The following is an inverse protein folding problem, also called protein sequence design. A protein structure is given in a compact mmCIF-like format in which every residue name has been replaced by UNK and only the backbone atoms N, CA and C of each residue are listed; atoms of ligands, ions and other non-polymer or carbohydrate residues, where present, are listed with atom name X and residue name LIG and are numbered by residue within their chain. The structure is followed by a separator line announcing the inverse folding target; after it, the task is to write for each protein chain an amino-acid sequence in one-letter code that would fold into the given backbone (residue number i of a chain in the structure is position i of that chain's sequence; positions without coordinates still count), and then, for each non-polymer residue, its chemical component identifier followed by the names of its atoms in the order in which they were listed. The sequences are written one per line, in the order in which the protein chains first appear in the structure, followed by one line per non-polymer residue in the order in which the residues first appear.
data_IF_346229523934
#
_entry.id   IF_346229523934
#
_cell.length_a   1.000
_cell.length_b   1.000
_cell.length_c   1.000
_cell.angle_alpha   90.00
_cell.angle_beta   90.00
_cell.angle_gamma   90.00
#
_symmetry.space_group_name_H-M   'P 1'
#
loop_
_entity.id
_entity.type
_entity.pdbx_description
1 polymer ?
#
# COMPACT_ATOMS: atom_id res chain seq x y z
N UNK A 1 -13.60 24.70 17.99
CA UNK A 1 -12.59 23.96 16.51
C UNK A 1 -11.49 23.97 16.86
N UNK A 2 -11.09 22.72 16.65
CA UNK A 2 -9.88 21.87 16.56
C UNK A 2 -9.38 22.41 15.31
N UNK A 3 -8.06 23.25 14.91
CA UNK A 3 -7.31 23.90 13.64
C UNK A 3 -7.37 22.58 13.41
N UNK A 4 -7.78 22.96 11.78
CA UNK A 4 -7.99 21.96 10.95
C UNK A 4 -6.52 22.35 9.74
N UNK A 5 -5.93 21.73 9.22
CA UNK A 5 -4.39 21.67 8.22
C UNK A 5 -4.98 20.67 6.79
N UNK A 6 -4.31 21.31 6.05
CA UNK A 6 -3.97 20.33 4.74
C UNK A 6 -2.89 19.76 4.83
N UNK A 7 -3.00 17.87 4.57
CA UNK A 7 -1.70 17.63 4.77
C UNK A 7 -1.08 17.43 3.69
N UNK A 8 0.44 17.64 3.15
CA UNK A 8 1.29 17.30 2.23
C UNK A 8 1.98 16.13 2.23
N UNK A 9 2.56 16.08 1.00
CA UNK A 9 3.97 14.77 1.35
C UNK A 9 4.93 14.92 2.13
N UNK A 10 5.25 14.12 3.48
CA UNK A 10 6.18 14.64 4.47
C UNK A 10 6.13 15.18 5.39
N UNK A 11 4.67 15.72 5.90
CA UNK A 11 4.04 15.88 6.81
C UNK A 11 3.75 15.14 7.99
N UNK A 12 3.67 15.31 9.36
CA UNK A 12 3.84 14.48 10.51
C UNK A 12 2.74 14.41 10.68
N UNK A 13 2.41 12.92 11.18
CA UNK A 13 0.52 12.85 11.71
C UNK A 13 0.94 12.55 13.12
N UNK A 14 0.06 13.15 13.92
CA UNK A 14 0.34 12.82 15.60
C UNK A 14 -0.70 11.67 15.80
N UNK A 15 -0.61 11.12 16.87
CA UNK A 15 -1.77 10.77 17.72
C UNK A 15 -2.84 11.29 18.06
N UNK A 16 -4.05 10.76 18.19
CA UNK A 16 -5.18 11.56 18.07
C UNK A 16 -5.81 12.18 16.66
N UNK A 17 -5.00 12.82 15.68
CA UNK A 17 -5.35 13.54 14.97
C UNK A 17 -6.44 12.64 14.05
N UNK A 18 -7.81 13.47 13.75
CA UNK A 18 -8.18 12.70 12.28
C UNK A 18 -8.08 13.15 11.09
N UNK A 19 -8.02 12.30 10.95
CA UNK A 19 -7.51 12.59 8.82
C UNK A 19 -8.12 12.29 7.96
N UNK A 20 -9.09 13.35 6.95
CA UNK A 20 -10.19 13.31 6.36
C UNK A 20 -9.44 13.10 5.30
N UNK A 21 -9.71 12.21 4.07
CA UNK A 21 -9.74 12.17 2.71
C UNK A 21 -10.92 12.61 2.23
N UNK A 22 -11.26 13.57 1.12
CA UNK A 22 -12.25 14.13 0.71
C UNK A 22 -12.38 12.79 -0.94
N UNK A 23 -13.60 12.83 -1.58
CA UNK A 23 -14.07 12.34 -2.85
C UNK A 23 -12.59 11.66 -3.66
N UNK A 24 -12.18 12.46 -3.97
CA UNK A 24 -11.20 12.05 -4.98
C UNK A 24 -9.83 12.39 -4.38
N UNK A 25 -9.67 11.80 -3.24
CA UNK A 25 -8.40 12.32 -2.35
C UNK A 25 -8.24 10.58 -1.64
N UNK A 26 -7.00 10.89 -1.16
CA UNK A 26 -6.24 9.98 -0.07
C UNK A 26 -4.99 10.17 0.33
N UNK A 27 -4.72 9.78 1.06
CA UNK A 27 -3.23 9.52 1.62
C UNK A 27 -2.34 8.18 2.24
N UNK A 28 -1.31 7.98 1.95
CA UNK A 28 -0.80 6.90 2.75
C UNK A 28 0.34 7.34 3.84
N UNK A 29 0.14 6.96 5.32
CA UNK A 29 0.79 6.97 6.38
C UNK A 29 1.56 5.87 6.30
N UNK A 30 3.01 5.96 6.33
CA UNK A 30 4.51 5.26 7.04
C UNK A 30 4.50 5.52 8.41
N UNK A 31 4.32 4.45 9.16
CA UNK A 31 4.84 4.27 10.41
C UNK A 31 6.28 3.53 10.71
N UNK A 32 6.62 4.16 11.93
CA UNK A 32 8.34 3.42 12.43
C UNK A 32 8.58 1.92 11.93
N UNK A 33 7.17 1.56 12.15
CA UNK A 33 7.53 -0.05 12.38
C UNK A 33 7.53 -0.61 11.14
N UNK A 34 7.19 0.22 10.15
CA UNK A 34 7.00 -0.42 8.51
C UNK A 34 5.87 -0.39 8.36
N UNK A 35 4.81 -0.54 8.81
CA UNK A 35 3.01 -0.86 8.44
C UNK A 35 3.26 0.80 8.16
N UNK A 36 2.39 0.41 6.92
CA UNK A 36 1.49 1.41 5.97
C UNK A 36 0.24 1.58 6.31
N UNK A 37 -0.23 3.14 6.18
CA UNK A 37 -1.87 2.82 6.25
C UNK A 37 -2.25 3.54 4.90
N UNK A 38 -3.32 3.17 4.35
CA UNK A 38 -3.56 3.85 3.13
C UNK A 38 -5.47 4.12 3.14
N UNK A 39 -5.44 5.52 3.20
CA UNK A 39 -6.52 5.81 3.84
C UNK A 39 -7.52 6.73 2.10
N UNK A 40 -8.14 5.64 2.22
CA UNK A 40 -8.97 5.51 0.48
C UNK A 40 -9.81 7.21 0.59
N UNK A 41 -10.68 7.06 -0.86
CA UNK A 41 -11.74 8.40 -1.20
C UNK A 41 -12.87 8.37 0.11
N UNK A 42 -13.59 9.57 0.67
CA UNK A 42 -14.77 9.66 1.64
C UNK A 42 -14.13 9.24 2.66
N UNK A 43 -13.21 9.21 3.49
CA UNK A 43 -12.61 8.36 4.64
C UNK A 43 -12.54 9.39 6.09
N UNK A 44 -12.51 8.86 6.71
CA UNK A 44 -12.68 9.47 8.43
C UNK A 44 -11.57 8.63 9.37
N UNK A 45 -10.34 8.97 9.81
CA UNK A 45 -9.13 8.08 10.26
C UNK A 45 -8.90 8.66 11.30
N UNK A 46 -8.51 8.26 12.65
CA UNK A 46 -7.49 8.74 13.73
C UNK A 46 -6.71 7.23 13.69
N UNK A 47 -5.52 8.05 14.15
CA UNK A 47 -4.70 7.27 14.85
C UNK A 47 -4.43 7.13 16.11
N UNK A 48 -5.30 6.30 16.57
CA UNK A 48 -5.51 6.08 18.35
C UNK A 48 -4.54 5.80 18.96
N UNK A 49 -3.68 4.98 18.90
CA UNK A 49 -2.36 4.38 19.51
C UNK A 49 -1.42 3.83 18.53
N UNK A 50 -0.07 4.66 18.74
CA UNK A 50 1.24 3.93 18.24
C UNK A 50 2.49 4.45 19.30
N UNK A 51 2.83 2.55 19.58
CA UNK A 51 3.65 2.20 20.55
C UNK A 51 4.61 1.66 19.99
N UNK A 52 6.14 1.97 19.59
CA UNK A 52 7.10 0.80 18.86
C UNK A 52 8.58 0.70 20.22
N UNK A 53 9.19 0.02 20.24
CA UNK A 53 10.29 -0.51 20.78
C UNK A 53 10.86 -0.84 19.58
N UNK A 54 11.90 -0.06 19.01
CA UNK A 54 12.75 -0.47 17.49
C UNK A 54 13.48 -1.58 18.14
N UNK A 55 14.22 -1.41 19.22
CA UNK A 55 14.89 -2.85 20.17
C UNK A 55 14.92 -3.82 19.74
N UNK A 56 13.46 -4.29 19.90
CA UNK A 56 12.85 -5.54 20.41
C UNK A 56 11.56 -5.69 19.44
N UNK A 57 10.98 -4.96 18.40
CA UNK A 57 10.15 -4.68 17.63
C UNK A 57 8.89 -5.17 18.25
N UNK A 58 8.84 -4.94 19.42
CA UNK A 58 7.37 -4.71 20.20
C UNK A 58 6.45 -3.53 20.11
N UNK A 59 5.24 -3.55 20.26
CA UNK A 59 4.27 -2.23 19.97
C UNK A 59 2.96 -2.37 20.21
N UNK A 60 2.47 -1.78 19.70
CA UNK A 60 1.01 -1.97 19.23
C UNK A 60 0.80 -0.16 19.27
N UNK A 61 -0.48 -1.08 17.77
CA UNK A 61 -0.91 0.26 16.82
C UNK A 61 -2.93 -0.38 16.97
N UNK A 62 -3.44 1.15 16.94
CA UNK A 62 -4.45 0.91 16.99
C UNK A 62 -5.23 2.22 16.39
N UNK A 63 -5.91 2.21 15.13
CA UNK A 63 -6.47 2.71 14.39
C UNK A 63 -8.04 2.93 14.41
N UNK A 64 -8.76 3.57 13.99
CA UNK A 64 -10.23 4.25 14.22
C UNK A 64 -11.07 4.21 12.90
N UNK A 65 -11.26 3.50 12.07
CA UNK A 65 -11.98 4.13 10.95
C UNK A 65 -13.43 4.45 11.54
N UNK A 66 -13.97 5.77 10.96
CA UNK A 66 -15.35 5.99 11.81
C UNK A 66 -16.22 5.82 9.95
N UNK A 67 -15.45 5.98 9.10
CA UNK A 67 -16.27 5.90 7.38
C UNK A 67 -15.41 5.69 6.77
N UNK A 68 -15.45 5.35 5.27
CA UNK A 68 -14.88 5.28 4.08
C UNK A 68 -14.17 3.99 4.12
N UNK A 69 -12.68 4.16 3.60
CA UNK A 69 -11.89 3.00 3.29
C UNK A 69 -10.36 2.89 3.89
N UNK A 70 -9.71 1.82 4.71
CA UNK A 70 -8.60 1.76 5.24
C UNK A 70 -7.73 0.51 4.67
N UNK A 71 -6.81 0.50 4.11
CA UNK A 71 -5.75 -0.22 3.30
C UNK A 71 -4.76 -0.11 4.58
N UNK A 72 -4.34 -1.51 4.88
CA UNK A 72 -3.59 -1.34 5.90
C UNK A 72 -2.07 -2.91 5.44
N UNK A 73 -0.97 -2.52 4.97
CA UNK A 73 -0.36 -3.49 5.14
C UNK A 73 0.97 -3.67 6.44
N UNK A 74 0.99 -4.67 7.29
CA UNK A 74 1.42 -4.69 8.15
C UNK A 74 2.92 -4.78 7.94
N UNK A 75 3.78 -4.17 9.23
CA UNK A 75 4.77 -3.98 9.75
C UNK A 75 5.71 -4.82 10.36
N UNK A 76 6.06 -4.55 11.20
CA UNK A 76 7.43 -5.39 12.19
C UNK A 76 7.11 -5.45 13.45
N UNK A 77 5.88 -4.67 14.17
CA UNK A 77 5.25 -5.31 15.21
C UNK A 77 4.00 -6.62 15.06
N UNK A 78 3.41 -6.10 14.13
CA UNK A 78 2.32 -7.38 14.05
C UNK A 78 2.97 -8.61 13.44
N UNK A 79 3.98 -8.40 12.83
CA UNK A 79 4.89 -9.96 12.58
C UNK A 79 5.15 -10.43 13.51
N UNK A 80 5.56 -9.96 14.75
CA UNK A 80 6.16 -10.25 15.75
C UNK A 80 4.94 -10.87 16.64
N UNK A 81 4.05 -9.87 16.99
CA UNK A 81 2.65 -10.28 17.56
C UNK A 81 1.60 -9.98 17.04
N UNK A 82 0.65 -10.55 16.46
CA UNK A 82 -0.38 -10.51 15.95
C UNK A 82 -1.75 -10.00 16.28
N UNK A 83 -1.24 -10.20 17.67
CA UNK A 83 -2.35 -9.37 18.44
C UNK A 83 -2.47 -7.58 18.48
N UNK A 84 -1.13 -7.16 18.25
CA UNK A 84 -0.62 -5.55 18.16
C UNK A 84 -1.55 -4.82 17.28
N UNK A 85 -1.58 -5.36 16.83
CA UNK A 85 -2.52 -4.19 15.60
C UNK A 85 -3.76 -4.25 15.36
N UNK A 86 -4.99 -3.65 15.35
CA UNK A 86 -6.26 -3.20 15.75
C UNK A 86 -6.78 -2.29 14.85
N UNK A 87 -7.64 -2.36 14.12
CA UNK A 87 -8.73 -1.28 13.70
C UNK A 87 -9.60 -1.60 13.73
N UNK A 88 -10.37 -0.58 14.66
CA UNK A 88 -11.60 -0.22 15.31
C UNK A 88 -12.31 0.21 14.26
N UNK A 89 -13.96 -0.38 14.24
CA UNK A 89 -14.57 0.25 13.09
C UNK A 89 -16.14 0.01 13.90
N UNK A 90 -16.61 1.19 13.21
CA UNK A 90 -18.47 1.21 13.91
C UNK A 90 -19.18 -0.47 14.19
N UNK A 91 -19.38 -1.61 13.63
CA UNK A 91 -19.65 -2.74 13.79
C UNK A 91 -19.24 -3.48 14.75
N UNK A 92 -17.71 -2.95 14.94
CA UNK A 92 -16.33 -4.00 15.80
C UNK A 92 -15.31 -3.84 15.47
N UNK A 93 -14.49 -4.92 15.95
CA UNK A 93 -12.89 -4.66 15.57
C UNK A 93 -12.47 -5.65 14.45
N UNK A 94 -11.37 -5.51 13.98
CA UNK A 94 -10.31 -5.89 13.14
C UNK A 94 -8.89 -6.42 13.51
N UNK A 95 -8.71 -7.32 14.11
CA UNK A 95 -7.13 -7.95 14.22
C UNK A 95 -6.45 -8.62 12.77
N UNK A 96 -5.46 -7.92 13.20
CA UNK A 96 -4.40 -8.20 11.41
C UNK A 96 -3.21 -8.98 12.03
N UNK A 97 -3.15 -10.26 11.40
CA UNK A 97 -1.59 -11.36 11.85
C UNK A 97 -0.97 -11.24 10.48
N UNK A 98 -0.13 -10.10 10.59
CA UNK A 98 1.03 -9.71 9.42
C UNK A 98 0.90 -10.33 7.91
N UNK A 99 -0.25 -9.18 7.86
CA UNK A 99 -0.90 -9.22 6.28
C UNK A 99 -0.99 -8.01 5.73
N UNK A 100 -1.63 -7.93 4.36
CA UNK A 100 -2.11 -6.75 3.97
C UNK A 100 -3.69 -7.24 3.34
N UNK A 101 -4.63 -6.36 4.11
CA UNK A 101 -5.91 -6.19 3.95
C UNK A 101 -6.65 -4.09 3.81
N UNK A 102 -7.73 -4.84 3.36
CA UNK A 102 -8.39 -3.47 3.20
C UNK A 102 -9.91 -3.69 3.52
N UNK A 103 -10.19 -2.04 4.39
CA UNK A 103 -11.96 -2.33 5.14
C UNK A 103 -12.35 -1.33 4.34
N UNK A 104 -13.43 -1.29 4.32
CA UNK A 104 -14.60 -0.11 4.00
C UNK A 104 -16.14 0.00 4.60
N UNK A 105 -15.65 0.90 5.34
CA UNK A 105 -16.73 1.22 6.51
C UNK A 105 -17.83 2.00 5.53
N UNK A 106 -19.07 1.98 5.56
CA UNK A 106 -20.30 2.77 5.35
C UNK A 106 -21.42 2.57 5.90
N UNK A 107 -22.20 3.65 5.72
CA UNK A 107 -23.34 3.12 6.45
C UNK A 107 -23.99 1.71 7.12
N UNK A 108 -23.61 1.64 8.52
CA UNK A 108 -24.47 0.19 9.02
C UNK A 108 -23.53 -0.64 8.48
N UNK A 109 -23.01 -1.40 8.26
CA UNK A 109 -22.07 -1.99 7.43
C UNK A 109 -20.22 -1.33 7.38
N UNK A 110 -19.80 -2.90 8.20
CA UNK A 110 -18.47 -2.76 7.46
C UNK A 110 -17.51 -3.97 6.90
N UNK A 111 -17.16 -3.73 5.41
CA UNK A 111 -16.73 -5.25 3.98
C UNK A 111 -15.19 -4.87 4.61
N UNK A 112 -14.79 -6.01 5.27
CA UNK A 112 -13.34 -6.37 5.53
C UNK A 112 -12.51 -7.73 4.17
N UNK A 113 -11.65 -7.18 3.73
CA UNK A 113 -11.56 -8.29 2.77
C UNK A 113 -9.37 -8.57 2.85
N UNK A 114 -9.28 -9.39 3.00
CA UNK A 114 -7.89 -9.77 3.20
C UNK A 114 -7.00 -10.34 1.67
N UNK A 115 -6.16 -9.19 1.31
CA UNK A 115 -5.52 -9.01 0.28
C UNK A 115 -4.29 -10.29 0.20
N UNK A 116 -3.87 -9.80 1.48
CA UNK A 116 -2.98 -11.49 2.18
C UNK A 116 -1.68 -11.30 1.07
N UNK A 117 -0.43 -11.59 1.84
CA UNK A 117 0.29 -12.25 0.83
C UNK A 117 -0.28 -13.31 -0.61
N UNK A 118 0.36 -13.32 -1.76
CA UNK A 118 -0.45 -13.45 -3.41
C UNK A 118 -0.30 -15.05 -2.87
N UNK A 119 -0.62 -16.02 -4.20
CA UNK A 119 -0.39 -17.04 -4.34
C UNK A 119 1.19 -17.48 -4.28
N UNK A 120 2.00 -16.55 -4.78
CA UNK A 120 3.42 -17.12 -5.08
C UNK A 120 4.35 -16.21 -4.29
N UNK A 121 4.10 -15.94 -2.68
CA UNK A 121 4.73 -14.86 -1.35
C UNK A 121 5.82 -15.00 -1.73
N UNK A 122 6.38 -14.24 -2.74
CA UNK A 122 7.99 -13.97 -2.55
C UNK A 122 8.64 -13.08 -2.29
N UNK A 123 8.07 -12.97 -1.27
CA UNK A 123 8.52 -11.67 0.56
C UNK A 123 9.02 -12.68 1.46
N UNK A 124 8.46 -13.98 1.34
CA UNK A 124 8.15 -14.68 2.67
C UNK A 124 7.46 -14.48 3.50
N UNK A 125 6.68 -13.27 3.13
CA UNK A 125 5.46 -12.97 4.32
C UNK A 125 4.92 -14.63 4.89
N UNK A 126 4.89 -14.45 5.93
CA UNK A 126 4.34 -15.89 6.55
C UNK A 126 2.54 -15.85 6.10
N UNK A 127 2.06 -16.49 6.17
CA UNK A 127 0.15 -16.93 5.58
C UNK A 127 -0.34 -15.63 6.60
N UNK A 128 -0.93 -14.53 6.25
CA UNK A 128 -1.19 -13.58 7.18
C UNK A 128 -2.88 -14.31 7.40
N UNK A 129 -3.50 -13.37 8.49
CA UNK A 129 -4.91 -13.37 8.54
C UNK A 129 -5.57 -12.41 9.43
N UNK A 130 -6.79 -12.01 9.15
CA UNK A 130 -7.39 -10.66 9.59
C UNK A 130 -8.62 -11.15 10.59
N UNK A 131 -8.71 -11.38 11.94
CA UNK A 131 -9.43 -11.00 12.35
C UNK A 131 -10.58 -10.17 12.49
N UNK A 132 -12.04 -10.51 12.29
CA UNK A 132 -13.17 -9.85 12.08
C UNK A 132 -14.24 -10.08 12.96
N UNK A 133 -14.45 -9.17 13.87
CA UNK A 133 -15.14 -9.73 15.34
C UNK A 133 -15.84 -8.61 15.69
N UNK A 134 -16.97 -9.33 16.96
CA UNK A 134 -17.75 -8.24 17.72
C UNK A 134 -18.43 -8.90 19.05
N UNK A 135 -18.83 -8.07 19.44
CA UNK A 135 -19.57 -8.92 20.74
C UNK A 135 -20.58 -9.74 20.45
N UNK A 136 -21.02 -10.10 19.28
CA UNK A 136 -22.17 -10.92 18.66
C UNK A 136 -21.65 -12.00 18.37
N UNK A 137 -19.96 -12.11 17.75
CA UNK A 137 -19.14 -13.30 17.40
C UNK A 137 -17.80 -12.89 16.49
N UNK A 138 -17.15 -13.91 16.25
CA UNK A 138 -15.80 -13.32 15.10
C UNK A 138 -15.76 -14.42 13.55
N UNK A 139 -15.25 -13.96 12.88
CA UNK A 139 -14.64 -14.61 11.42
C UNK A 139 -13.38 -14.65 11.06
N UNK A 140 -13.02 -15.33 11.01
CA UNK A 140 -10.65 -15.07 10.58
C UNK A 140 -10.83 -14.89 9.28
N UNK A 141 -10.78 -14.58 8.85
CA UNK A 141 -9.90 -14.20 7.03
C UNK A 141 -8.51 -15.17 6.88
N UNK A 142 -8.24 -16.25 6.10
CA UNK A 142 -6.86 -16.61 6.34
C UNK A 142 -6.42 -17.37 5.27
N UNK A 143 -7.60 -17.12 4.24
CA UNK A 143 -7.21 -16.98 2.77
C UNK A 143 -7.38 -15.98 2.23
N UNK A 144 -6.40 -15.64 0.87
CA UNK A 144 -6.12 -14.36 0.20
C UNK A 144 -7.53 -14.50 -0.86
N UNK A 145 -7.73 -13.00 -0.63
CA UNK A 145 -9.39 -12.53 -1.65
C UNK A 145 -10.45 -12.97 -0.65
N UNK A 146 -10.88 -13.18 0.43
CA UNK A 146 -11.63 -13.31 1.43
C UNK A 146 -12.28 -12.40 1.89
N UNK A 147 -13.31 -12.32 2.23
CA UNK A 147 -13.89 -11.26 2.61
C UNK A 147 -14.97 -11.54 3.65
N UNK A 148 -15.15 -10.90 4.56
CA UNK A 148 -16.38 -10.99 5.75
C UNK A 148 -16.75 -9.60 5.44
N UNK A 149 -18.59 -9.29 6.19
CA UNK A 149 -19.09 -8.34 5.93
C UNK A 149 -19.48 -8.25 7.63
N UNK A 150 -19.13 -7.57 8.53
CA UNK A 150 -20.13 -7.03 9.77
C UNK A 150 -21.25 -6.15 9.35
N UNK A 151 -22.78 -6.16 10.00
CA UNK A 151 -23.68 -5.55 10.02
C UNK A 151 -24.03 -5.05 11.43
N UNK A 152 -24.29 -3.80 11.92
CA UNK A 152 -24.52 -3.59 12.89
C UNK A 152 -25.68 -4.68 13.89
N UNK A 153 -25.18 -4.87 15.01
CA UNK A 153 -26.33 -6.16 15.74
C UNK A 153 -26.40 -7.17 15.43
N UNK A 154 -25.17 -7.83 14.58
CA UNK A 154 -25.00 -9.26 13.65
C UNK A 154 -23.51 -9.81 13.75
N UNK A 155 -23.13 -10.66 14.13
CA UNK A 155 -21.95 -11.27 14.17
C UNK A 155 -21.43 -11.27 12.42
N UNK A 156 -20.05 -11.40 12.98
CA UNK A 156 -19.44 -11.30 11.32
C UNK A 156 -20.16 -12.53 10.39
N UNK A 157 -20.14 -11.82 9.16
CA UNK A 157 -20.83 -12.90 8.28
C UNK A 157 -19.41 -13.98 7.95
N UNK A 158 -19.65 -15.26 7.40
CA UNK A 158 -18.59 -16.12 7.19
C UNK A 158 -17.11 -15.51 6.27
N UNK A 159 -16.30 -15.89 6.18
CA UNK A 159 -15.81 -15.84 4.85
C UNK A 159 -16.20 -16.41 3.95
N UNK A 160 -15.85 -15.63 2.78
CA UNK A 160 -16.19 -16.50 1.38
C UNK A 160 -15.32 -15.26 0.37
N UNK A 161 -15.15 -16.10 -0.48
CA UNK A 161 -14.50 -15.37 -1.70
C UNK A 161 -15.01 -14.21 -2.16
N UNK A 162 -14.14 -12.88 -2.82
CA UNK A 162 -14.47 -12.15 -3.10
C UNK A 162 -15.30 -11.75 -4.46
N UNK A 163 -16.06 -11.38 -4.80
CA UNK A 163 -16.94 -11.18 -6.21
C UNK A 163 -15.88 -9.94 -6.95
N UNK A 164 -15.88 -10.16 -8.22
CA UNK A 164 -15.26 -9.14 -8.92
C UNK A 164 -15.78 -7.78 -8.77
N UNK A 165 -17.47 -7.91 -9.00
CA UNK A 165 -18.22 -6.27 -8.58
C UNK A 165 -17.70 -5.82 -7.38
N UNK A 166 -17.26 -6.70 -6.03
CA UNK A 166 -16.86 -6.69 -4.75
C UNK A 166 -15.59 -5.62 -4.87
N UNK A 167 -14.95 -6.41 -5.78
CA UNK A 167 -13.29 -6.24 -6.18
C UNK A 167 -13.10 -4.88 -6.71
N UNK A 168 -14.26 -4.39 -7.62
CA UNK A 168 -13.91 -3.62 -8.13
C UNK A 168 -14.29 -2.03 -7.24
N UNK A 169 -15.49 -2.11 -6.17
CA UNK A 169 -15.61 -1.53 -5.48
C UNK A 169 -14.57 -1.05 -4.60
N UNK A 170 -13.72 -2.12 -3.87
CA UNK A 170 -12.55 -1.62 -2.92
C UNK A 170 -11.21 -0.67 -3.44
N UNK A 171 -10.96 -1.39 -4.80
CA UNK A 171 -9.88 -0.85 -6.17
C UNK A 171 -10.20 0.33 -6.03
N UNK A 172 -12.11 1.06 -6.33
CA UNK A 172 -12.42 2.07 -6.49
C UNK A 172 -11.64 3.63 -5.42
N UNK A 173 -12.11 3.09 -4.16
CA UNK A 173 -12.07 3.64 -2.99
C UNK A 173 -10.37 3.57 -2.78
N UNK A 174 -9.48 3.43 -3.58
CA UNK A 174 -7.70 3.57 -3.35
C UNK A 174 -7.66 3.82 -5.00
N UNK A 175 -8.42 4.46 -5.62
CA UNK A 175 -8.17 5.07 -7.02
C UNK A 175 -7.26 6.43 -6.88
N UNK A 176 -7.51 7.32 -6.00
CA UNK A 176 -7.09 8.67 -6.01
C UNK A 176 -5.39 8.44 -6.05
N UNK A 177 -5.06 7.41 -5.07
CA UNK A 177 -3.64 7.42 -4.36
C UNK A 177 -2.69 6.77 -5.29
N UNK A 178 -3.57 5.77 -6.66
CA UNK A 178 -2.80 5.31 -8.12
C UNK A 178 -3.15 6.52 -9.60
N UNK A 179 -3.83 7.45 -9.16
CA UNK A 179 -3.51 8.67 -10.31
C UNK A 179 -2.79 9.90 -9.37
N UNK A 180 -2.52 9.99 -8.32
CA UNK A 180 -1.71 10.67 -7.68
C UNK A 180 0.02 10.44 -8.02
N UNK A 181 0.06 9.48 -8.31
CA UNK A 181 1.64 8.34 -8.13
C UNK A 181 1.92 8.55 -9.56
N UNK A 182 1.00 8.61 -10.43
CA UNK A 182 0.73 9.00 -11.87
C UNK A 182 1.05 9.74 -12.37
N UNK A 183 0.24 10.67 -12.29
CA UNK A 183 -0.35 11.86 -12.76
C UNK A 183 0.75 13.46 -12.64
N UNK A 184 1.19 13.21 -11.09
CA UNK A 184 2.08 14.10 -10.23
C UNK A 184 3.68 14.25 -10.32
N UNK A 185 4.07 13.13 -11.07
CA UNK A 185 5.05 13.16 -11.51
C UNK A 185 5.51 13.11 -12.68
N UNK A 186 6.57 14.93 -12.82
CA UNK A 186 6.92 14.96 -14.43
C UNK A 186 8.24 14.17 -14.56
N UNK A 187 8.14 13.92 -15.95
CA UNK A 187 9.66 12.81 -16.75
C UNK A 187 10.70 13.33 -15.36
N UNK A 188 11.47 14.79 -15.36
CA UNK A 188 12.28 14.70 -14.08
C UNK A 188 12.34 14.32 -12.86
N UNK A 189 10.92 14.22 -12.15
CA UNK A 189 10.69 13.69 -10.88
C UNK A 189 10.65 12.44 -11.06
N UNK A 190 10.24 11.69 -12.11
CA UNK A 190 10.60 10.27 -12.27
C UNK A 190 11.65 9.86 -12.30
N UNK A 191 12.45 10.43 -12.91
CA UNK A 191 14.19 10.18 -13.22
C UNK A 191 15.01 10.34 -11.52
N UNK A 192 14.39 11.34 -11.03
CA UNK A 192 15.19 11.77 -9.86
C UNK A 192 14.62 10.70 -9.15
N UNK A 193 13.35 10.42 -8.93
CA UNK A 193 12.86 8.99 -8.23
C UNK A 193 14.03 6.99 -8.24
N UNK A 194 14.15 7.39 -9.71
CA UNK A 194 14.45 6.11 -10.40
C UNK A 194 16.10 6.26 -9.72
N UNK A 195 16.86 7.46 -9.96
CA UNK A 195 18.28 7.68 -9.56
C UNK A 195 18.19 7.42 -7.96
N UNK A 196 17.40 7.73 -7.32
CA UNK A 196 17.06 7.45 -5.85
C UNK A 196 17.21 6.08 -5.67
N UNK A 197 16.20 5.19 -6.21
CA UNK A 197 15.94 3.85 -5.78
C UNK A 197 17.14 3.47 -6.26
N UNK A 198 17.98 3.29 -7.35
CA UNK A 198 19.40 2.89 -7.91
C UNK A 198 20.31 3.13 -6.86
N UNK A 199 20.49 4.27 -5.76
CA UNK A 199 21.28 4.30 -5.17
C UNK A 199 21.10 3.86 -3.46
N UNK A 200 19.90 3.68 -3.02
CA UNK A 200 19.27 2.84 -2.10
C UNK A 200 19.93 1.28 -2.38
N UNK A 201 19.39 0.18 -3.59
CA UNK A 201 19.69 -0.72 -4.05
C UNK A 201 21.07 -1.10 -3.90
N UNK A 202 21.63 -0.19 -4.24
CA UNK A 202 23.29 -0.38 -4.29
C UNK A 202 24.11 0.29 -2.79
N UNK A 203 23.54 0.61 -2.22
CA UNK A 203 23.43 0.99 -0.93
C UNK A 203 23.35 -0.34 0.03
N UNK A 204 22.39 -1.18 -0.07
CA UNK A 204 21.61 -2.61 0.05
C UNK A 204 22.71 -3.72 -0.18
N UNK A 205 24.07 -3.34 -1.30
CA UNK A 205 24.66 -4.65 -2.12
C UNK A 205 24.19 -5.22 -2.75
N UNK A 206 22.95 -4.78 -3.90
CA UNK A 206 22.33 -5.11 -4.96
C UNK A 206 23.69 -4.59 -6.15
N UNK A 207 24.03 -5.30 -7.07
CA UNK A 207 24.48 -6.02 -8.30
C UNK A 207 23.64 -4.93 -9.04
N UNK A 208 24.77 -4.07 -10.30
CA UNK A 208 24.48 -3.20 -11.39
C UNK A 208 23.24 -3.70 -11.97
N UNK A 209 23.50 -5.38 -12.08
CA UNK A 209 22.61 -6.06 -13.29
C UNK A 209 21.22 -6.36 -12.40
N UNK A 210 21.38 -6.99 -11.07
CA UNK A 210 19.64 -6.98 -10.86
C UNK A 210 19.46 -5.87 -10.54
N UNK A 211 19.95 -5.08 -9.91
CA UNK A 211 18.77 -3.64 -9.77
C UNK A 211 18.56 -2.64 -11.13
N UNK A 212 18.75 -3.75 -12.31
CA UNK A 212 18.21 -3.12 -13.45
C UNK A 212 16.98 -4.32 -13.78
N UNK A 213 17.28 -5.72 -13.57
CA UNK A 213 16.49 -6.30 -13.86
C UNK A 213 14.95 -6.24 -12.59
N UNK A 214 15.68 -5.83 -11.41
CA UNK A 214 14.59 -5.38 -10.42
C UNK A 214 13.81 -4.44 -11.16
N UNK A 215 14.24 -3.57 -11.18
CA UNK A 215 13.17 -2.34 -11.93
C UNK A 215 12.41 -2.36 -13.14
N UNK A 216 13.15 -3.81 -13.98
CA UNK A 216 12.42 -3.57 -15.45
C UNK A 216 11.48 -4.31 -14.92
N UNK A 217 11.53 -5.50 -13.85
CA UNK A 217 9.98 -6.09 -13.61
C UNK A 217 9.21 -5.87 -13.39
N UNK A 218 9.66 -4.62 -12.21
CA UNK A 218 8.65 -4.10 -11.55
C UNK A 218 8.17 -2.73 -13.06
N UNK A 219 8.40 -2.22 -13.56
CA UNK A 219 8.21 -1.43 -14.64
C UNK A 219 6.86 -2.31 -16.01
N UNK A 220 7.38 -3.42 -15.86
CA UNK A 220 6.80 -4.56 -16.89
C UNK A 220 5.16 -4.62 -16.22
N UNK A 221 5.24 -5.10 -14.90
CA UNK A 221 4.34 -5.71 -13.83
C UNK A 221 3.40 -3.93 -13.88
N UNK A 222 4.01 -2.96 -13.85
CA UNK A 222 2.44 -2.08 -13.26
C UNK A 222 2.38 -1.93 -14.71
N UNK A 223 3.23 -1.48 -15.94
CA UNK A 223 2.54 -1.55 -17.37
C UNK A 223 1.44 -2.64 -17.73
N UNK A 224 1.53 -4.22 -17.49
CA UNK A 224 0.45 -5.01 -17.92
C UNK A 224 -0.51 -4.69 -16.83
N UNK A 225 -0.27 -4.67 -15.71
CA UNK A 225 -1.29 -4.48 -14.76
C UNK A 225 -2.43 -3.31 -15.03
N UNK A 226 -1.57 -1.82 -15.77
CA UNK A 226 -1.93 -0.69 -16.01
C UNK A 226 -2.73 -1.16 -17.93
N UNK A 227 -2.09 -1.56 -18.72
CA UNK A 227 -2.89 -2.14 -19.42
C UNK A 227 -4.43 -3.15 -19.63
N UNK A 228 -4.13 -4.31 -18.56
CA UNK A 228 -5.18 -4.92 -18.04
C UNK A 228 -6.49 -4.36 -18.23
N UNK A 229 -5.99 -3.16 -17.00
CA UNK A 229 -7.28 -2.27 -16.65
C UNK A 229 -7.59 -1.37 -17.29
N UNK A 230 -7.05 -0.87 -18.51
CA UNK A 230 -7.96 0.32 -19.75
C UNK A 230 -8.21 -0.74 -20.37
N UNK A 231 -7.68 -2.27 -20.75
CA UNK A 231 -8.68 -3.17 -21.78
C UNK A 231 -9.99 -3.37 -21.68
N UNK A 232 -10.10 -3.77 -19.96
CA UNK A 232 -11.06 -3.90 -19.15
C UNK A 232 -12.23 -2.52 -19.12
N UNK A 233 -11.79 -1.49 -19.67
CA UNK A 233 -12.56 -0.29 -19.59
C UNK A 233 -13.22 0.27 -21.06
N UNK A 234 -12.44 -0.51 -21.95
CA UNK A 234 -12.70 -0.17 -23.37
C UNK A 234 -12.09 1.29 -23.96
N UNK A 235 -10.72 1.41 -23.72
CA UNK A 235 -10.13 2.75 -23.37
C UNK A 235 -8.91 2.03 -24.36
N UNK A 236 -8.52 2.63 -25.65
CA UNK A 236 -7.70 1.85 -26.42
C UNK A 236 -6.23 2.23 -25.52
N UNK A 237 -5.77 1.42 -26.31
CA UNK A 237 -3.83 1.00 -25.45
C UNK A 237 -2.93 0.85 -26.32
N UNK A 238 -3.39 1.24 -27.77
CA UNK A 238 -2.39 1.21 -28.32
C UNK A 238 -0.72 2.10 -28.30
N UNK A 239 -1.41 3.53 -28.43
CA UNK A 239 -0.34 4.49 -27.75
C UNK A 239 0.75 3.66 -26.60
N UNK A 240 0.05 2.66 -25.63
CA UNK A 240 0.84 1.86 -24.56
C UNK A 240 1.52 0.98 -24.93
N UNK A 241 1.58 0.27 -26.36
CA UNK A 241 2.37 -0.71 -26.78
C UNK A 241 3.25 -0.07 -27.19
N UNK A 242 2.92 0.50 -27.93
CA UNK A 242 4.67 1.62 -28.60
C UNK A 242 5.24 2.06 -27.99
N UNK A 243 5.12 2.66 -26.85
CA UNK A 243 6.01 3.34 -25.75
C UNK A 243 7.02 2.42 -25.30
N UNK A 244 6.82 1.15 -25.30
CA UNK A 244 8.00 0.02 -24.64
C UNK A 244 9.35 0.03 -26.05
N UNK A 245 9.32 0.65 -27.30
CA UNK A 245 10.25 0.56 -27.77
C UNK A 245 11.71 1.79 -27.54
N UNK A 246 10.77 2.73 -27.07
CA UNK A 246 11.48 4.02 -26.41
C UNK A 246 12.41 3.98 -25.47
N UNK A 247 11.17 3.46 -24.08
CA UNK A 247 11.76 3.49 -22.93
C UNK A 247 13.16 2.02 -23.21
N UNK A 248 12.74 1.11 -23.92
CA UNK A 248 13.95 -0.10 -23.91
C UNK A 248 15.32 0.58 -24.31
N UNK A 249 15.43 2.23 -25.25
CA UNK A 249 16.23 2.25 -25.48
C UNK A 249 17.28 3.58 -24.95
N UNK A 250 16.18 3.99 -24.00
CA UNK A 250 16.21 5.31 -23.06
C UNK A 250 17.13 4.53 -22.03
N UNK A 251 16.93 3.15 -21.50
CA UNK A 251 17.21 2.32 -20.39
C UNK A 251 18.57 1.77 -20.85
N UNK A 252 19.23 1.65 -22.14
CA UNK A 252 20.56 1.20 -22.28
C UNK A 252 21.41 1.46 -22.86
N UNK A 253 21.03 3.15 -23.15
CA UNK A 253 21.94 4.10 -23.72
C UNK A 253 22.55 5.54 -22.63
N UNK A 254 22.78 5.08 -21.17
CA UNK A 254 23.49 5.14 -20.76
C UNK A 254 24.73 4.61 -20.08
N UNK A 255 25.48 4.05 -21.36
CA UNK A 255 26.89 3.49 -20.98
C UNK A 255 27.81 4.15 -21.79
N UNK A 256 28.43 5.23 -21.62
CA UNK A 256 29.31 5.75 -21.83
C UNK A 256 29.67 7.04 -21.00
N UNK A 257 29.90 7.57 -19.72
CA UNK A 257 29.98 8.60 -19.25
C UNK A 257 31.90 8.27 -19.16
N UNK A 258 32.92 8.46 -19.98
CA UNK A 258 34.24 7.50 -19.80
C UNK A 258 34.71 8.47 -18.32
N UNK A 259 35.51 7.98 -17.52
CA UNK A 259 36.04 7.83 -16.44
C UNK A 259 37.34 8.82 -17.42
N UNK A 260 37.37 9.99 -16.12
CA UNK A 260 39.01 11.10 -16.33
C UNK A 260 40.01 10.50 -16.03
N UNK A 261 40.87 10.20 -17.08
CA UNK A 261 42.50 9.49 -16.51
C UNK A 261 43.16 10.65 -15.73
N UNK A 262 43.27 9.77 -14.94
CA UNK A 262 44.24 10.03 -13.69
C UNK A 262 45.85 10.36 -14.29
N UNK A 263 46.09 10.95 -14.80
CA UNK A 263 47.90 11.01 -14.87
C UNK A 263 48.28 11.03 -13.65
N UNK A 264 49.38 10.23 -13.72
CA UNK A 264 50.13 9.70 -12.53
C UNK A 264 51.58 10.49 -12.91
N UNK A 265 51.59 11.19 -11.27
CA UNK A 265 53.09 12.37 -11.69
C UNK A 265 54.64 11.36 -11.99
N UNK A 266 54.66 12.03 -13.11
CA UNK A 266 56.46 11.10 -12.98
C UNK A 266 57.26 12.04 -12.01
N UNK A 267 58.17 10.86 -11.50
CA UNK A 267 59.27 10.97 -10.33
C UNK A 267 60.60 11.52 -11.49
#
# INVERSE_FOLDING_TARGET
KTPTRELKTGDKIYLNETIFAGADSGTQILLLDQSTFTIGSDSEVVMDTFIYDPATNDGKIVANVKQGSLKVISGLISKKNPESLTVKVPEGTLGSRGTEFQTIVSNKRTDTLLIGPGKNNTLGLRPGAVLVGNKFGNTMLNKPYSISSMQKGKAPGQAKRITKNQLKKFKKKMRALKVAKLDGASKEERKILRKKIRKELKEQGFEKEEIKTLIKENLKKDKEQRIVLLKERGEDVSDLEIADEEIMEETVGDSEVAEPEIAEPEI
#
